data_IF_371729230298
#
_entry.id   IF_371729230298
#
_cell.length_a   1.000
_cell.length_b   1.000
_cell.length_c   1.000
_cell.angle_alpha   90.00
_cell.angle_beta   90.00
_cell.angle_gamma   90.00
#
_symmetry.space_group_name_H-M   'P 1'
#
loop_
_entity.id
_entity.type
_entity.pdbx_description
1 polymer ?
#
# COMPACT_ATOMS: atom_id res chain seq x y z
N UNK A 1 -29.61 7.05 10.91
CA UNK A 1 -28.19 7.78 10.21
C UNK A 1 -27.69 6.84 9.29
N UNK A 2 -27.40 7.30 8.11
CA UNK A 2 -26.11 5.67 7.57
C UNK A 2 -24.95 6.33 7.69
N UNK A 3 -24.28 5.60 8.88
CA UNK A 3 -23.16 5.54 9.24
C UNK A 3 -21.93 5.53 8.16
N UNK A 4 -21.13 6.81 7.83
CA UNK A 4 -20.45 6.37 6.62
C UNK A 4 -19.44 5.74 6.67
N UNK A 5 -19.41 4.42 6.28
CA UNK A 5 -17.72 3.75 6.81
C UNK A 5 -16.25 3.83 6.83
N UNK A 6 -16.70 5.30 6.35
CA UNK A 6 -14.58 5.79 6.89
C UNK A 6 -15.16 7.43 6.84
N UNK A 7 -14.26 7.67 7.97
CA UNK A 7 -14.04 8.53 9.11
C UNK A 7 -13.40 8.95 9.78
N UNK A 8 -12.14 10.10 8.64
CA UNK A 8 -10.79 10.08 9.41
C UNK A 8 -10.72 11.59 8.91
N UNK A 9 -10.51 12.51 10.50
CA UNK A 9 -11.07 13.77 10.31
C UNK A 9 -10.00 14.67 11.71
N UNK A 10 -8.79 13.77 11.38
CA UNK A 10 -7.83 13.84 12.69
C UNK A 10 -6.62 13.12 12.89
N UNK A 11 -5.39 13.24 12.88
CA UNK A 11 -4.69 11.93 13.39
C UNK A 11 -4.37 11.39 14.35
N UNK A 12 -5.09 12.30 15.72
CA UNK A 12 -5.25 12.58 17.26
C UNK A 12 -5.96 12.17 17.48
N UNK A 13 -7.48 11.82 16.86
CA UNK A 13 -9.17 11.68 17.56
C UNK A 13 -8.94 10.31 17.93
N UNK A 14 -9.53 9.72 18.80
CA UNK A 14 -9.92 8.63 19.53
C UNK A 14 -10.19 7.84 18.39
N UNK A 15 -9.22 6.79 17.85
CA UNK A 15 -9.08 5.68 16.77
C UNK A 15 -10.40 4.21 17.43
N UNK A 16 -10.94 4.03 16.29
CA UNK A 16 -11.73 3.33 16.42
C UNK A 16 -12.05 2.00 15.50
N UNK A 17 -11.65 2.22 14.87
CA UNK A 17 -11.39 1.50 13.30
C UNK A 17 -9.55 1.21 12.65
N UNK A 18 -9.21 0.20 12.69
CA UNK A 18 -7.92 0.60 11.74
C UNK A 18 -7.68 -0.44 11.04
N UNK A 19 -6.74 -0.53 9.83
CA UNK A 19 -6.87 -1.34 8.80
C UNK A 19 -4.89 -2.02 8.79
N UNK A 20 -4.61 -2.91 9.40
CA UNK A 20 -3.53 -3.36 9.22
C UNK A 20 -3.02 -4.72 8.42
N UNK A 21 -1.92 -5.20 8.04
CA UNK A 21 -1.36 -6.57 7.09
C UNK A 21 -0.63 -7.14 8.13
N UNK A 22 -0.65 -7.89 8.73
CA UNK A 22 0.11 -9.27 9.39
C UNK A 22 1.52 -9.60 8.13
N UNK A 23 2.53 -9.66 8.66
CA UNK A 23 3.28 -10.07 8.28
C UNK A 23 3.36 -11.46 7.83
N UNK A 24 3.56 -11.95 6.82
CA UNK A 24 3.67 -12.95 5.60
C UNK A 24 4.92 -13.73 5.21
N UNK A 25 4.80 -14.71 4.23
CA UNK A 25 5.68 -15.50 3.77
C UNK A 25 6.44 -14.55 2.84
N UNK A 26 6.18 -13.53 2.39
CA UNK A 26 6.37 -12.16 1.54
C UNK A 26 8.04 -11.47 2.39
N UNK A 27 7.87 -11.54 3.73
CA UNK A 27 9.09 -11.63 4.23
C UNK A 27 10.00 -12.70 4.47
N UNK A 28 9.86 -14.08 4.06
CA UNK A 28 10.92 -15.12 3.84
C UNK A 28 11.36 -15.21 2.90
N UNK A 29 10.98 -14.58 1.63
CA UNK A 29 11.06 -14.47 0.21
C UNK A 29 12.28 -13.15 -0.20
N UNK A 30 12.51 -12.37 1.10
CA UNK A 30 13.63 -11.34 1.33
C UNK A 30 14.78 -12.14 1.09
N UNK A 31 15.85 -12.29 0.33
CA UNK A 31 17.27 -12.27 -0.19
C UNK A 31 18.06 -11.14 -0.03
N UNK A 32 19.22 -11.69 0.60
CA UNK A 32 20.57 -10.68 0.27
C UNK A 32 20.39 -9.57 -0.77
N UNK A 33 20.21 -10.73 -2.11
CA UNK A 33 20.81 -9.87 -3.07
C UNK A 33 19.56 -9.33 -3.72
N UNK A 34 18.62 -8.81 -3.31
CA UNK A 34 17.28 -8.15 -3.66
C UNK A 34 16.66 -7.59 -2.30
N UNK A 35 17.06 -7.39 -1.62
CA UNK A 35 16.98 -6.04 -0.37
C UNK A 35 16.41 -5.09 -0.80
N UNK A 36 17.51 -4.24 -1.63
CA UNK A 36 17.67 -3.05 -1.62
C UNK A 36 16.79 -2.64 -3.15
N UNK A 37 16.17 -3.57 -3.88
CA UNK A 37 15.57 -3.68 -4.93
C UNK A 37 13.68 -3.61 -3.91
N UNK A 38 13.76 -4.45 -3.17
CA UNK A 38 12.16 -4.57 -2.28
C UNK A 38 12.57 -3.47 -1.16
N UNK A 39 13.18 -2.33 -1.07
CA UNK A 39 13.29 -1.47 -0.20
C UNK A 39 13.54 -1.58 1.58
N UNK A 40 14.08 -2.83 1.51
CA UNK A 40 14.25 -3.13 2.69
C UNK A 40 15.76 -3.06 3.48
N UNK A 41 16.08 -2.49 4.73
CA UNK A 41 17.55 -2.32 4.83
C UNK A 41 18.14 -3.94 5.94
N UNK A 42 17.32 -4.57 6.23
CA UNK A 42 17.45 -5.80 6.66
C UNK A 42 16.71 -7.11 6.48
N UNK A 43 17.07 -8.02 6.75
CA UNK A 43 15.96 -9.44 6.40
C UNK A 43 15.18 -9.72 8.25
N UNK A 44 13.90 -9.17 8.29
CA UNK A 44 13.66 -9.71 9.17
C UNK A 44 12.80 -11.12 9.68
N UNK A 45 12.97 -11.42 11.15
CA UNK A 45 12.87 -12.83 11.17
C UNK A 45 11.46 -12.90 11.19
N UNK A 46 10.93 -13.44 10.72
CA UNK A 46 9.44 -13.39 10.19
C UNK A 46 8.46 -14.04 11.67
N UNK A 47 9.09 -15.08 12.41
CA UNK A 47 8.18 -15.23 13.47
C UNK A 47 8.36 -14.42 14.77
N UNK A 48 9.11 -13.56 15.12
CA UNK A 48 9.51 -12.52 15.90
C UNK A 48 8.63 -11.61 15.58
N UNK A 49 8.88 -11.08 13.99
CA UNK A 49 7.86 -9.82 13.41
C UNK A 49 6.62 -10.27 13.42
N UNK A 50 5.95 -11.29 13.47
CA UNK A 50 4.55 -11.65 13.65
C UNK A 50 4.04 -11.26 14.48
N UNK A 51 5.16 -12.05 15.87
CA UNK A 51 5.08 -12.03 17.21
C UNK A 51 4.54 -10.22 18.04
N UNK A 52 5.10 -9.71 17.41
CA UNK A 52 5.65 -7.86 17.53
C UNK A 52 3.92 -7.21 16.87
N UNK A 53 3.97 -7.56 15.78
CA UNK A 53 2.44 -6.83 15.15
C UNK A 53 1.37 -8.09 15.96
N UNK A 54 1.70 -8.94 16.25
CA UNK A 54 0.62 -9.47 17.05
C UNK A 54 0.48 -8.97 18.39
N UNK A 55 0.88 -8.58 18.97
CA UNK A 55 1.30 -8.11 20.11
C UNK A 55 0.55 -6.33 19.90
N UNK A 56 1.04 -5.53 19.15
CA UNK A 56 1.00 -4.05 18.63
C UNK A 56 -0.95 -4.62 18.47
N UNK A 57 -1.20 -4.88 17.68
CA UNK A 57 -2.73 -5.62 17.81
C UNK A 57 -3.15 -5.30 18.57
N UNK A 58 -3.07 -6.30 19.51
CA UNK A 58 -3.48 -6.85 20.62
C UNK A 58 -3.60 -5.32 21.63
N UNK A 59 -2.85 -4.73 21.07
CA UNK A 59 -2.81 -3.35 22.85
C UNK A 59 -3.52 -2.42 21.66
N UNK A 60 -3.99 -2.59 20.52
CA UNK A 60 -5.30 -1.59 20.05
C UNK A 60 -6.49 -2.45 20.31
N UNK A 61 -6.85 -3.75 20.47
CA UNK A 61 -7.92 -3.98 20.72
C UNK A 61 -7.90 -3.46 22.29
N UNK A 62 -7.26 -4.31 22.97
CA UNK A 62 -7.26 -3.83 24.59
C UNK A 62 -7.48 -2.68 24.60
N UNK A 63 -7.65 -1.19 23.83
CA UNK A 63 -8.25 0.00 23.66
C UNK A 63 -9.41 0.17 23.16
N UNK A 64 -10.13 -0.95 22.60
CA UNK A 64 -11.24 -1.05 21.95
C UNK A 64 -11.64 -0.34 20.64
N UNK A 65 -10.19 -0.24 19.60
CA UNK A 65 -9.74 -0.71 18.50
C UNK A 65 -10.47 -1.12 17.51
N UNK A 66 -10.96 -1.80 16.77
CA UNK A 66 -11.24 -2.66 15.74
C UNK A 66 -9.97 -2.60 14.87
N UNK A 67 -9.70 -4.37 14.59
CA UNK A 67 -8.05 -4.16 13.60
C UNK A 67 -8.80 -4.76 12.89
N UNK A 68 -8.78 -4.58 11.60
CA UNK A 68 -9.03 -5.19 10.20
C UNK A 68 -7.60 -5.65 9.70
N UNK A 69 -7.90 -6.54 8.79
CA UNK A 69 -6.54 -6.88 8.03
C UNK A 69 -6.41 -7.13 6.77
N UNK A 70 -5.76 -7.04 5.83
CA UNK A 70 -5.72 -6.56 4.45
C UNK A 70 -6.25 -7.46 3.78
N UNK A 71 -4.99 -8.74 4.06
CA UNK A 71 -5.52 -10.08 3.33
C UNK A 71 -7.09 -10.50 3.69
N UNK A 72 -7.55 -10.10 4.62
CA UNK A 72 -8.70 -10.36 4.82
C UNK A 72 -9.93 -9.90 4.19
N UNK A 73 -9.83 -8.52 3.92
CA UNK A 73 -10.30 -7.56 3.57
C UNK A 73 -10.63 -8.11 2.13
N UNK A 74 -9.09 -8.14 1.43
CA UNK A 74 -9.26 -8.24 -0.09
C UNK A 74 -10.18 -9.66 -0.32
N UNK A 75 -9.64 -10.82 0.71
CA UNK A 75 -10.13 -12.51 0.52
C UNK A 75 -11.96 -11.80 0.22
N UNK A 76 -12.42 -11.10 1.48
CA UNK A 76 -14.14 -10.65 1.24
C UNK A 76 -14.58 -9.75 0.37
N UNK A 77 -13.64 -9.23 -0.35
CA UNK A 77 -14.20 -8.44 -1.23
C UNK A 77 -13.48 -9.47 -2.78
N UNK A 78 -13.12 -10.40 -3.04
CA UNK A 78 -13.15 -11.09 -4.11
C UNK A 78 -14.39 -12.43 -3.82
N UNK A 79 -15.83 -11.93 -3.79
CA UNK A 79 -16.60 -12.50 -3.64
C UNK A 79 -17.00 -13.55 -4.86
N UNK A 80 -16.50 -13.65 -5.88
CA UNK A 80 -16.75 -14.25 -7.05
C UNK A 80 -15.66 -14.68 -7.95
N UNK A 81 -16.21 -16.17 -8.81
CA UNK A 81 -15.13 -16.29 -9.28
C UNK A 81 -14.40 -15.34 -10.81
N UNK A 82 -15.26 -14.41 -11.42
CA UNK A 82 -15.23 -13.42 -12.08
C UNK A 82 -14.12 -12.88 -11.27
N UNK A 83 -14.22 -12.36 -10.19
CA UNK A 83 -13.55 -10.76 -9.90
C UNK A 83 -12.26 -11.62 -8.84
N UNK A 84 -12.44 -12.37 -8.82
CA UNK A 84 -10.61 -13.67 -8.62
C UNK A 84 -9.85 -13.73 -9.89
N UNK A 85 -10.53 -13.94 -10.68
CA UNK A 85 -9.95 -14.01 -11.94
C UNK A 85 -9.46 -12.60 -12.41
N UNK A 86 -10.31 -11.98 -12.47
CA UNK A 86 -10.16 -10.24 -12.85
C UNK A 86 -8.55 -9.91 -12.12
N UNK A 87 -8.80 -9.68 -10.78
CA UNK A 87 -8.10 -9.64 -9.62
C UNK A 87 -6.66 -9.95 -10.03
N UNK A 88 -6.54 -11.07 -10.45
CA UNK A 88 -5.18 -12.17 -10.74
C UNK A 88 -4.74 -11.38 -11.80
N UNK A 89 -5.47 -11.29 -13.35
CA UNK A 89 -5.36 -11.02 -14.38
C UNK A 89 -4.40 -9.29 -14.71
N UNK A 90 -4.83 -8.48 -13.31
CA UNK A 90 -4.30 -7.47 -12.91
C UNK A 90 -3.18 -7.52 -11.89
N UNK A 91 -3.35 -8.01 -11.15
CA UNK A 91 -1.80 -8.29 -10.47
C UNK A 91 -0.79 -8.50 -11.29
N UNK A 92 -1.05 -10.02 -11.91
CA UNK A 92 -0.29 -10.43 -13.48
C UNK A 92 0.13 -9.16 -14.39
N UNK A 93 -0.71 -7.93 -14.44
CA UNK A 93 -0.29 -6.79 -15.67
C UNK A 93 0.38 -5.84 -14.78
N UNK A 94 0.19 -5.88 -13.69
CA UNK A 94 1.07 -4.54 -13.06
C UNK A 94 2.46 -5.59 -12.81
N UNK A 95 2.80 -6.60 -12.65
CA UNK A 95 3.90 -7.25 -12.46
C UNK A 95 4.60 -7.18 -13.94
N UNK A 96 5.71 -7.21 -14.02
CA UNK A 96 6.61 -7.07 -15.12
C UNK A 96 6.87 -8.80 -15.79
N UNK A 97 5.60 -9.34 -16.03
CA UNK A 97 5.60 -10.20 -16.55
C UNK A 97 5.02 -10.10 -18.28
N UNK A 98 6.07 -9.84 -19.11
CA UNK A 98 5.90 -9.75 -20.05
C UNK A 98 5.78 -10.43 -21.28
N UNK A 99 5.93 -12.24 -20.77
CA UNK A 99 6.18 -13.36 -21.70
C UNK A 99 4.64 -13.58 -21.41
N UNK A 100 3.44 -14.41 -22.14
CA UNK A 100 2.56 -14.21 -22.46
C UNK A 100 2.12 -15.66 -21.88
N UNK A 101 3.15 -16.73 -22.23
CA UNK A 101 2.89 -18.11 -21.71
C UNK A 101 3.31 -18.04 -20.07
N UNK A 102 4.50 -17.66 -19.61
CA UNK A 102 4.49 -17.75 -18.08
C UNK A 102 3.37 -17.08 -17.17
N UNK A 103 2.68 -16.15 -17.92
CA UNK A 103 1.77 -15.34 -17.60
C UNK A 103 0.44 -16.41 -16.77
N UNK A 104 -0.08 -17.61 -17.89
CA UNK A 104 -0.94 -18.14 -17.90
C UNK A 104 -0.74 -19.69 -17.20
N UNK A 105 0.30 -20.13 -17.19
CA UNK A 105 0.60 -21.00 -16.06
C UNK A 105 0.51 -20.48 -14.64
N UNK A 106 1.27 -19.16 -14.43
CA UNK A 106 1.07 -18.62 -13.46
C UNK A 106 -0.24 -18.16 -12.94
N UNK A 107 -0.94 -17.94 -13.87
CA UNK A 107 -2.87 -17.42 -13.60
C UNK A 107 -3.22 -18.82 -13.16
N UNK A 108 -3.06 -20.10 -13.78
CA UNK A 108 -3.42 -20.88 -13.57
C UNK A 108 -3.28 -21.38 -12.12
N UNK A 109 -2.45 -21.33 -11.79
CA UNK A 109 -1.28 -21.65 -10.71
C UNK A 109 -1.81 -20.77 -9.31
N UNK A 110 -2.25 -19.44 -9.27
CA UNK A 110 -3.04 -19.02 -8.49
C UNK A 110 -4.31 -18.87 -8.32
N UNK A 111 -5.26 -19.27 -9.34
CA UNK A 111 -6.58 -19.82 -9.65
C UNK A 111 -6.95 -20.42 -8.80
N UNK A 112 -6.18 -21.60 -8.88
CA UNK A 112 -6.39 -23.01 -8.71
C UNK A 112 -6.50 -22.94 -6.82
N UNK A 113 -5.93 -22.18 -6.15
CA UNK A 113 -5.96 -22.15 -5.31
C UNK A 113 -7.34 -21.47 -4.48
N UNK A 114 -7.67 -21.95 -2.92
CA UNK A 114 -8.43 -20.93 -2.10
C UNK A 114 -8.50 -19.61 -2.31
N UNK A 115 -9.07 -18.88 -2.38
CA UNK A 115 -9.16 -17.03 -2.41
C UNK A 115 -8.38 -16.54 -1.29
N UNK A 116 -8.29 -17.34 -0.34
CA UNK A 116 -7.43 -16.63 0.93
C UNK A 116 -5.82 -17.22 0.92
N UNK A 117 -6.05 -18.13 0.11
CA UNK A 117 -4.41 -18.61 -0.01
C UNK A 117 -3.75 -17.96 -1.12
N UNK A 118 -4.74 -17.71 -2.25
CA UNK A 118 -4.20 -17.26 -3.39
C UNK A 118 -4.26 -15.64 -3.14
N UNK A 119 -4.54 -14.93 -2.53
CA UNK A 119 -4.14 -13.50 -2.21
C UNK A 119 -2.76 -13.60 -1.37
N UNK A 120 -2.67 -14.75 -0.03
CA UNK A 120 -1.67 -14.63 0.78
C UNK A 120 -0.44 -15.29 -0.40
N UNK A 121 -0.55 -16.32 -1.36
CA UNK A 121 0.68 -16.16 -2.12
C UNK A 121 0.82 -15.24 -3.25
N UNK A 122 -0.31 -14.04 -3.79
CA UNK A 122 0.23 -13.04 -4.48
C UNK A 122 1.10 -12.10 -3.66
N UNK A 123 0.92 -11.93 -2.48
CA UNK A 123 1.59 -11.00 -1.48
C UNK A 123 2.93 -11.66 -1.23
N UNK A 124 3.15 -12.78 -0.82
CA UNK A 124 4.04 -13.67 -0.82
C UNK A 124 5.20 -13.74 -2.31
N UNK A 125 4.56 -13.74 -3.19
CA UNK A 125 4.92 -13.64 -4.63
C UNK A 125 5.18 -15.23 -4.96
N UNK A 126 5.54 -15.88 -5.92
CA UNK A 126 5.69 -17.37 -6.70
C UNK A 126 6.88 -17.12 -7.16
N UNK A 127 7.64 -18.25 -6.55
CA UNK A 127 9.05 -18.58 -7.15
C UNK A 127 8.66 -19.49 -7.93
N UNK A 128 10.53 -19.35 -9.06
CA UNK A 128 9.84 -20.10 -10.59
C UNK A 128 10.44 -21.91 -9.88
N UNK A 129 10.97 -22.24 -8.85
CA UNK A 129 11.07 -23.17 -8.21
C UNK A 129 9.61 -24.25 -7.86
N UNK A 130 8.37 -22.90 -7.73
CA UNK A 130 7.09 -23.63 -6.71
C UNK A 130 6.14 -23.74 -8.23
N UNK A 131 5.98 -23.66 -9.43
CA UNK A 131 5.84 -23.58 -10.68
C UNK A 131 6.66 -24.75 -11.50
N UNK A 132 6.44 -25.59 -12.27
CA UNK A 132 6.84 -26.78 -13.15
C UNK A 132 5.80 -26.26 -14.90
N UNK A 133 7.13 -25.33 -15.66
CA UNK A 133 6.48 -25.24 -16.87
C UNK A 133 6.23 -26.27 -17.46
N UNK A 134 5.68 -26.67 -18.41
CA UNK A 134 5.60 -27.91 -19.44
C UNK A 134 6.70 -27.60 -20.30
N UNK A 135 7.89 -28.65 -21.04
CA UNK A 135 8.94 -28.93 -21.28
C UNK A 135 9.00 -28.20 -22.21
N UNK A 136 7.88 -27.60 -23.57
CA UNK A 136 7.92 -26.90 -24.01
C UNK A 136 8.46 -25.44 -23.69
N UNK A 137 8.34 -25.34 -22.63
CA UNK A 137 8.84 -23.92 -22.31
C UNK A 137 10.15 -23.92 -21.64
N UNK A 138 11.38 -25.04 -21.75
CA UNK A 138 12.29 -24.80 -21.51
C UNK A 138 13.18 -24.24 -22.39
N UNK A 139 12.86 -23.75 -23.41
CA UNK A 139 13.28 -23.92 -24.88
C UNK A 139 13.31 -22.45 -25.92
N UNK A 140 13.22 -21.06 -24.88
CA UNK A 140 12.92 -19.84 -25.31
C UNK A 140 14.45 -19.58 -24.99
N UNK A 141 15.12 -19.06 -25.57
CA UNK A 141 16.32 -18.28 -26.14
C UNK A 141 16.82 -17.18 -25.07
N UNK A 142 15.49 -16.47 -24.67
CA UNK A 142 15.93 -16.00 -23.42
C UNK A 142 16.56 -16.64 -22.45
N UNK A 143 15.60 -17.69 -21.92
CA UNK A 143 15.85 -18.11 -21.01
C UNK A 143 17.22 -19.19 -20.67
N UNK A 144 17.54 -19.41 -22.15
CA UNK A 144 19.13 -19.77 -22.38
C UNK A 144 20.11 -19.30 -22.25
N UNK A 145 19.91 -17.47 -22.92
CA UNK A 145 20.60 -16.60 -22.50
C UNK A 145 20.82 -15.79 -21.52
N UNK A 146 19.96 -15.70 -20.34
CA UNK A 146 19.58 -14.87 -19.57
C UNK A 146 19.97 -16.04 -18.42
N UNK A 147 21.28 -16.24 -18.24
CA UNK A 147 21.19 -17.37 -16.73
C UNK A 147 20.82 -16.35 -15.38
N UNK A 148 19.58 -15.80 -15.59
CA UNK A 148 19.00 -14.77 -14.61
C UNK A 148 18.56 -15.44 -13.52
N UNK A 149 19.26 -15.50 -12.29
CA UNK A 149 19.44 -16.21 -10.52
C UNK A 149 18.21 -15.26 -10.36
N UNK A 150 17.54 -14.60 -11.34
CA UNK A 150 16.22 -13.99 -10.40
C UNK A 150 15.22 -15.05 -10.38
N UNK A 151 14.94 -15.12 -8.75
CA UNK A 151 14.23 -16.27 -8.17
C UNK A 151 13.03 -16.33 -8.83
N UNK A 152 12.41 -15.19 -9.38
CA UNK A 152 10.33 -15.24 -8.83
C UNK A 152 10.18 -14.89 -10.03
N UNK A 153 8.95 -15.38 -10.64
CA UNK A 153 7.90 -15.12 -11.47
C UNK A 153 6.84 -13.89 -10.79
N UNK A 154 6.64 -13.55 -9.62
CA UNK A 154 6.08 -12.65 -9.01
C UNK A 154 7.20 -12.33 -7.93
N UNK A 155 7.44 -11.15 -7.47
CA UNK A 155 7.72 -10.55 -7.06
C UNK A 155 6.67 -10.73 -5.40
N UNK A 156 8.16 -10.94 -4.23
CA UNK A 156 6.92 -10.74 -2.91
C UNK A 156 6.33 -8.65 -2.96
N UNK A 157 5.96 -8.49 -2.40
CA UNK A 157 5.16 -7.17 -1.70
C UNK A 157 5.81 -7.08 0.33
N UNK A 158 6.91 -7.40 0.30
CA UNK A 158 7.56 -7.57 1.67
C UNK A 158 7.15 -6.04 3.05
N UNK A 159 6.68 -4.82 1.80
CA UNK A 159 6.26 -3.68 2.71
C UNK A 159 4.59 -3.49 3.09
N UNK A 160 3.83 -4.65 2.28
CA UNK A 160 2.24 -4.58 2.60
C UNK A 160 1.71 -4.47 4.12
N UNK A 161 2.68 -4.47 5.67
CA UNK A 161 2.73 -4.40 6.68
C UNK A 161 2.70 -2.81 6.78
N UNK A 162 3.48 -1.95 5.35
CA UNK A 162 2.96 -0.41 5.86
C UNK A 162 1.89 0.21 5.03
N UNK A 163 0.72 -0.22 5.84
CA UNK A 163 -0.59 0.04 5.48
C UNK A 163 -0.71 1.33 4.84
N UNK A 164 -0.25 2.55 5.77
CA UNK A 164 -0.19 4.16 5.65
C UNK A 164 -0.06 4.28 4.44
N UNK A 165 1.16 4.03 3.33
CA UNK A 165 1.41 4.52 2.50
C UNK A 165 0.51 4.09 1.03
N UNK A 166 -0.05 3.00 0.57
CA UNK A 166 -0.65 2.61 -0.56
C UNK A 166 -1.97 2.98 -0.47
N UNK A 167 -2.57 3.71 0.78
CA UNK A 167 -3.98 4.56 0.68
C UNK A 167 -3.75 5.35 1.96
N UNK A 168 -4.12 6.80 1.74
CA UNK A 168 -4.90 7.20 3.20
C UNK A 168 -6.22 7.62 3.47
N UNK A 169 -6.82 7.27 4.08
CA UNK A 169 -8.46 8.32 4.41
C UNK A 169 -8.29 9.84 4.75
N UNK A 170 -8.96 10.39 4.04
CA UNK A 170 -9.03 11.94 4.64
C UNK A 170 -10.39 11.59 4.23
N UNK A 171 -11.18 12.30 5.63
CA UNK A 171 -12.70 12.48 5.75
C UNK A 171 -13.54 11.79 5.22
N UNK A 172 -14.44 11.77 5.35
CA UNK A 172 -15.31 10.49 4.15
C UNK A 172 -14.70 9.60 3.04
N UNK A 173 -13.62 10.25 2.47
CA UNK A 173 -13.52 9.55 1.23
C UNK A 173 -11.90 9.06 1.77
N UNK A 174 -11.19 8.75 0.37
CA UNK A 174 -9.28 8.39 0.61
C UNK A 174 -9.06 8.57 -0.61
N UNK A 175 -7.26 8.79 -0.57
CA UNK A 175 -6.39 7.83 -1.93
C UNK A 175 -6.28 6.69 -1.57
N UNK A 176 -6.27 6.43 -3.50
CA UNK A 176 -5.89 5.25 -3.95
C UNK A 176 -4.26 5.60 -3.89
N UNK A 177 -3.64 5.40 -3.66
CA UNK A 177 -2.05 6.28 -3.90
C UNK A 177 -1.54 5.30 -4.86
N UNK A 178 -0.67 6.36 -5.82
CA UNK A 178 0.03 6.11 -7.01
C UNK A 178 1.57 5.99 -6.11
N UNK A 179 2.08 4.61 -6.07
CA UNK A 179 3.26 4.87 -5.49
C UNK A 179 4.48 4.40 -6.37
N UNK A 180 5.32 5.81 -6.00
CA UNK A 180 6.60 5.94 -6.65
C UNK A 180 7.65 5.27 -7.00
N UNK A 181 7.87 4.21 -6.35
CA UNK A 181 9.02 3.17 -6.92
C UNK A 181 8.16 2.09 -7.31
N UNK A 182 8.27 1.56 -8.65
CA UNK A 182 7.67 0.64 -9.61
C UNK A 182 7.35 -0.57 -8.56
N UNK A 183 8.15 -1.21 -7.54
CA UNK A 183 7.64 -2.38 -7.02
C UNK A 183 6.73 -2.58 -5.74
N UNK A 184 6.44 -1.04 -5.22
CA UNK A 184 5.07 -0.70 -4.38
C UNK A 184 4.08 -0.88 -5.18
N UNK A 185 4.00 -0.47 -6.50
CA UNK A 185 2.55 0.01 -7.31
C UNK A 185 1.88 -0.93 -7.00
N UNK A 186 1.77 -2.41 -6.77
CA UNK A 186 0.94 -3.59 -6.87
C UNK A 186 -0.08 -3.83 -5.61
N UNK A 187 0.79 -2.72 -4.51
CA UNK A 187 0.05 -2.69 -2.88
C UNK A 187 -0.99 -1.66 -3.08
N UNK A 188 -1.79 -1.05 -4.08
CA UNK A 188 -2.44 0.02 -4.01
C UNK A 188 -3.85 -0.79 -4.85
N UNK A 189 -3.39 -1.50 -5.00
CA UNK A 189 -4.74 -2.76 -5.81
C UNK A 189 -5.19 -3.18 -4.80
N UNK A 190 -4.97 -3.67 -3.61
CA UNK A 190 -5.32 -4.22 -3.07
C UNK A 190 -6.41 -3.29 -2.40
N UNK A 191 -6.68 -2.14 -2.55
CA UNK A 191 -7.36 -1.11 -1.58
C UNK A 191 -8.11 -0.70 -2.76
N UNK A 192 -7.95 -0.75 -4.23
CA UNK A 192 -9.38 -0.53 -4.99
C UNK A 192 -9.78 -1.57 -4.64
N UNK A 193 -9.51 -3.06 -5.00
CA UNK A 193 -10.75 -4.18 -4.73
C UNK A 193 -11.28 -3.81 -3.65
N UNK A 194 -10.90 -3.48 -2.51
CA UNK A 194 -11.75 -3.22 -0.88
C UNK A 194 -12.56 -2.19 -1.05
N UNK A 195 -12.69 -1.56 -1.78
CA UNK A 195 -13.09 -0.18 -1.64
C UNK A 195 -14.23 -0.21 -2.67
N UNK A 196 -14.37 -1.08 -3.93
CA UNK A 196 -14.91 -1.05 -5.10
C UNK A 196 -15.82 -2.37 -5.00
N UNK A 197 -15.62 -3.41 -4.15
CA UNK A 197 -16.41 -4.82 -4.40
C UNK A 197 -16.65 -5.14 -2.55
N UNK A 198 -15.34 -5.12 -1.48
CA UNK A 198 -16.24 -5.13 -0.35
C UNK A 198 -17.47 -5.03 -0.03
N UNK A 199 -18.43 -5.97 0.64
CA UNK A 199 -19.92 -5.40 1.45
C UNK A 199 -19.60 -4.75 2.40
N UNK A 200 -18.75 -3.77 3.29
CA UNK A 200 -18.49 -3.23 3.84
C UNK A 200 -18.23 -1.57 3.79
N UNK A 201 -17.98 -1.34 2.48
CA UNK A 201 -17.58 -0.44 1.65
C UNK A 201 -18.35 -0.01 0.12
N UNK A 202 -18.60 -1.19 -0.42
CA UNK A 202 -19.07 -1.28 -1.85
C UNK A 202 -20.37 -0.66 -1.78
N UNK A 203 -21.40 -0.49 -1.06
CA UNK A 203 -22.27 0.04 -1.17
C UNK A 203 -22.81 1.38 -0.67
N UNK A 204 -21.52 2.54 -0.36
CA UNK A 204 -21.46 3.43 0.20
C UNK A 204 -20.37 4.78 -1.20
N UNK A 205 -21.31 5.21 -0.98
CA UNK A 205 -20.70 6.84 -1.59
C UNK A 205 -19.45 7.17 -1.18
N UNK A 206 -18.17 6.62 -1.31
CA UNK A 206 -16.77 6.74 -0.75
C UNK A 206 -16.10 7.52 -1.80
N UNK A 207 -15.58 8.98 -1.93
CA UNK A 207 -15.39 9.35 -3.03
C UNK A 207 -13.72 9.14 -3.00
N UNK A 208 -12.87 8.76 -3.90
CA UNK A 208 -11.63 9.16 -4.23
C UNK A 208 -10.90 9.96 -4.82
N UNK A 209 -10.10 10.73 -3.83
CA UNK A 209 -9.46 12.25 -3.74
C UNK A 209 -8.38 11.97 -4.49
N UNK A 210 -7.89 10.69 -5.11
CA UNK A 210 -6.37 10.29 -5.86
C UNK A 210 -6.67 8.91 -6.09
N UNK A 211 -5.81 9.00 -7.84
CA UNK A 211 -6.63 7.31 -7.77
C UNK A 211 -4.86 6.77 -8.34
N UNK A 212 -4.36 5.39 -8.46
CA UNK A 212 -3.46 4.84 -8.21
C UNK A 212 -3.25 4.84 -9.86
N UNK A 213 -3.62 4.84 -11.26
CA UNK A 213 -3.61 5.25 -12.36
C UNK A 213 -3.39 6.34 -12.69
N UNK A 214 -3.65 7.69 -11.39
CA UNK A 214 -2.46 8.69 -12.17
C UNK A 214 -1.38 8.87 -12.48
N UNK A 215 -0.53 9.95 -13.08
CA UNK A 215 0.10 10.44 -13.40
C UNK A 215 1.98 10.12 -12.46
N UNK A 216 1.21 11.25 -11.49
CA UNK A 216 2.15 11.58 -10.70
C UNK A 216 2.16 10.52 -9.20
N UNK A 217 3.42 10.27 -8.64
CA UNK A 217 3.56 9.85 -7.45
C UNK A 217 2.99 10.60 -5.88
N UNK A 218 2.22 9.83 -5.05
CA UNK A 218 1.73 10.29 -3.87
C UNK A 218 1.74 8.96 -3.00
N UNK A 219 2.53 9.27 -1.59
CA UNK A 219 2.04 8.31 -1.01
C UNK A 219 1.98 8.95 0.72
N UNK A 220 0.64 7.92 1.33
CA UNK A 220 0.13 8.43 2.56
C UNK A 220 0.58 8.81 3.74
N UNK A 221 2.17 8.38 3.97
CA UNK A 221 3.23 8.79 4.82
C UNK A 221 3.77 10.29 4.71
N UNK A 222 2.80 10.84 3.85
CA UNK A 222 3.32 12.25 3.42
C UNK A 222 1.59 12.90 3.78
N UNK A 223 0.49 12.11 4.09
CA UNK A 223 -0.43 13.11 3.97
C UNK A 223 -0.95 12.78 5.61
N UNK A 224 -1.08 14.39 5.80
CA UNK A 224 -1.75 13.97 7.29
C UNK A 224 -2.82 14.90 7.54
N UNK A 225 -3.61 14.33 8.14
CA UNK A 225 -5.62 15.19 8.66
C UNK A 225 -5.16 15.18 9.69
N UNK A 226 -4.84 16.47 9.58
CA UNK A 226 -4.97 17.40 10.95
C UNK A 226 -6.03 17.76 11.49
N UNK A 227 -7.43 18.05 11.15
CA UNK A 227 -8.52 18.75 11.29
C UNK A 227 -9.65 18.54 10.52
N UNK A 228 -10.73 18.43 10.40
CA UNK A 228 -11.89 18.28 9.74
C UNK A 228 -11.71 19.19 8.36
N UNK A 229 -11.01 20.64 8.72
CA UNK A 229 -10.97 21.40 7.80
C UNK A 229 -9.30 21.83 6.85
N UNK A 230 -8.46 20.87 7.69
CA UNK A 230 -6.92 21.59 7.62
C UNK A 230 -5.89 20.35 7.46
N UNK A 231 -5.42 20.10 6.30
CA UNK A 231 -4.42 18.98 6.20
C UNK A 231 -3.15 19.47 6.27
N UNK A 232 -2.05 18.73 6.31
CA UNK A 232 -0.75 18.93 5.85
C UNK A 232 -0.22 17.77 5.22
N UNK A 233 0.68 18.02 3.74
CA UNK A 233 0.79 17.31 2.86
C UNK A 233 2.83 17.38 3.07
N UNK A 234 2.97 16.17 2.50
CA UNK A 234 4.70 16.54 2.67
C UNK A 234 5.08 16.55 1.05
N UNK A 235 5.78 17.43 0.80
CA UNK A 235 6.64 17.26 -1.10
C UNK A 235 7.86 16.75 -0.83
N UNK A 236 8.36 15.45 -1.57
CA UNK A 236 8.77 14.25 -1.04
C UNK A 236 9.87 14.17 -2.25
N UNK A 237 10.73 13.18 -2.21
CA UNK A 237 10.76 12.53 -3.50
C UNK A 237 9.65 11.26 -3.94
N UNK A 238 8.56 10.84 -2.40
CA UNK A 238 7.63 9.92 -3.38
C UNK A 238 6.18 10.63 -3.25
N UNK A 239 5.98 12.34 -2.90
CA UNK A 239 5.20 12.82 -3.44
C UNK A 239 5.45 14.30 -3.85
N UNK A 240 4.86 14.39 -5.04
CA UNK A 240 5.22 15.24 -6.14
C UNK A 240 4.09 16.77 -6.05
N UNK A 241 4.19 17.60 -6.21
CA UNK A 241 3.33 19.22 -6.08
C UNK A 241 1.97 19.08 -7.07
N UNK A 242 2.63 17.81 -8.02
CA UNK A 242 1.26 17.94 -9.19
C UNK A 242 0.10 17.40 -8.73
N UNK A 243 0.94 15.82 -7.78
CA UNK A 243 -0.35 15.06 -7.39
C UNK A 243 -1.12 15.86 -6.13
N UNK A 244 -0.53 16.61 -5.72
CA UNK A 244 -1.21 17.46 -4.63
C UNK A 244 -2.49 18.69 -5.00
N UNK A 245 -2.09 18.88 -5.84
CA UNK A 245 -2.68 19.95 -6.28
C UNK A 245 -3.74 19.28 -7.27
N UNK A 246 -4.10 18.06 -8.00
CA UNK A 246 -5.02 17.54 -8.88
C UNK A 246 -5.85 16.60 -6.90
N UNK A 247 -5.01 15.88 -6.50
CA UNK A 247 -6.11 15.59 -5.29
C UNK A 247 -6.21 16.62 -4.54
N UNK A 248 -6.17 17.94 -3.98
CA UNK A 248 -6.89 18.91 -3.73
C UNK A 248 -7.95 19.56 -4.32
N UNK A 249 -7.82 19.67 -5.81
CA UNK A 249 -9.14 20.05 -6.58
C UNK A 249 -10.06 19.28 -6.05
N UNK A 250 -10.27 17.90 -6.21
CA UNK A 250 -11.07 16.57 -5.91
C UNK A 250 -11.91 16.86 -4.52
N UNK A 251 -10.65 16.82 -3.44
CA UNK A 251 -11.16 17.07 -2.30
C UNK A 251 -11.72 18.57 -1.83
N UNK A 252 -11.29 19.58 -2.32
CA UNK A 252 -12.32 21.03 -1.86
C UNK A 252 -13.17 21.22 -2.66
N UNK A 253 -13.63 20.98 -3.88
CA UNK A 253 -15.21 20.53 -4.39
C UNK A 253 -16.19 19.94 -3.79
N UNK A 254 -15.57 18.67 -2.60
CA UNK A 254 -17.32 18.35 -1.96
C UNK A 254 -16.77 17.98 -0.40
N UNK A 255 -15.43 17.72 0.01
CA UNK A 255 -15.05 18.20 1.81
C UNK A 255 -15.52 19.11 2.25
N UNK A 256 -15.16 18.71 3.37
CA UNK A 256 -15.29 19.75 4.54
C UNK A 256 -13.58 20.63 4.76
N UNK A 257 -12.42 20.02 4.18
CA UNK A 257 -11.23 20.19 3.78
C UNK A 257 -11.31 21.41 2.70
N UNK A 258 -10.17 22.57 3.83
CA UNK A 258 -10.48 24.16 2.98
C UNK A 258 -8.87 24.37 3.01
N UNK A 259 -8.09 23.94 3.62
CA UNK A 259 -6.64 24.47 3.67
C UNK A 259 -5.59 23.28 3.14
N UNK A 260 -4.70 23.00 2.95
CA UNK A 260 -3.51 22.11 2.60
C UNK A 260 -2.31 23.61 3.11
N UNK A 261 -1.37 22.67 4.03
CA UNK A 261 -0.09 23.03 4.05
C UNK A 261 1.09 22.56 4.07
N UNK A 262 1.70 22.96 2.78
CA UNK A 262 2.71 22.10 2.28
C UNK A 262 3.92 22.64 3.05
N UNK A 263 4.62 21.00 3.52
CA UNK A 263 6.04 21.44 3.83
C UNK A 263 7.33 20.38 2.58
N UNK A 264 7.78 21.40 2.49
CA UNK A 264 8.96 20.94 1.39
C UNK A 264 10.03 20.03 2.55
N UNK A 265 10.40 19.10 2.28
CA UNK A 265 11.51 18.13 3.03
C UNK A 265 12.98 19.29 2.60
N UNK A 266 13.12 20.36 3.63
CA UNK A 266 14.38 20.81 3.34
C UNK A 266 15.54 19.98 3.81
N UNK A 267 16.18 19.33 3.25
CA UNK A 267 16.96 18.60 4.36
C UNK A 267 18.42 18.10 2.90
N UNK A 268 19.37 18.41 3.06
CA UNK A 268 20.75 18.12 3.34
C UNK A 268 21.11 17.72 4.09
N UNK A 269 20.91 15.97 4.02
CA UNK A 269 21.28 15.39 5.36
C UNK A 269 22.56 15.05 4.76
N UNK A 270 23.69 15.67 5.77
CA UNK A 270 25.50 15.33 5.74
C UNK A 270 24.89 13.57 5.98
N UNK A 271 25.89 12.70 4.45
CA UNK A 271 25.35 11.58 4.54
C UNK A 271 25.85 10.56 6.15
N UNK A 272 25.13 10.73 6.47
CA UNK A 272 24.98 9.48 8.20
C UNK A 272 23.85 9.25 8.61
N UNK A 273 23.30 8.28 8.53
CA UNK A 273 21.95 7.58 8.41
C UNK A 273 20.83 7.77 7.85
N UNK A 274 19.93 6.88 6.92
CA UNK A 274 18.79 7.13 6.67
C UNK A 274 17.46 6.96 7.73
N UNK A 275 16.98 8.29 7.90
CA UNK A 275 15.14 8.20 7.87
C UNK A 275 14.58 8.69 6.70
N UNK A 276 13.36 7.58 6.95
CA UNK A 276 12.77 7.69 5.56
C UNK A 276 10.99 8.13 6.45
N UNK A 277 10.23 8.47 5.25
CA UNK A 277 8.60 9.21 5.82
C UNK A 277 8.60 10.21 6.59
N UNK A 278 7.69 10.81 5.84
CA UNK A 278 6.95 12.25 6.90
C UNK A 278 7.21 12.03 8.32
N UNK A 279 5.89 10.88 8.28
CA UNK A 279 6.13 10.03 9.93
C UNK A 279 7.31 10.07 10.58
N UNK A 280 8.23 10.08 10.24
CA UNK A 280 9.25 9.90 10.62
C UNK A 280 10.08 11.52 11.44
N UNK A 281 9.55 12.49 11.01
CA UNK A 281 10.26 13.56 10.73
C UNK A 281 8.81 14.71 11.07
N UNK A 282 7.67 14.71 11.51
CA UNK A 282 6.29 15.28 11.83
C UNK A 282 5.51 14.25 11.64
N UNK A 283 4.99 13.97 13.20
CA UNK A 283 3.98 13.29 13.78
C UNK A 283 3.06 14.36 14.34
N UNK A 284 1.80 14.52 14.49
CA UNK A 284 1.09 15.39 15.33
C UNK A 284 1.01 14.76 16.64
N UNK A 285 1.68 15.15 17.64
CA UNK A 285 2.10 14.12 19.13
C UNK A 285 1.34 15.86 20.18
N UNK A 286 -0.28 15.51 20.31
CA UNK A 286 -0.57 16.41 21.21
C UNK A 286 -0.81 17.60 20.75
N UNK A 287 -1.93 18.30 20.99
CA UNK A 287 -2.66 19.62 20.49
C UNK A 287 -2.27 20.90 20.63
N UNK A 288 -0.88 20.96 21.34
CA UNK A 288 0.04 21.90 21.33
C UNK A 288 1.62 21.67 21.31
N UNK A 289 2.03 20.24 20.30
CA UNK A 289 3.47 20.21 19.49
C UNK A 289 3.17 19.58 18.33
N UNK A 290 4.06 20.19 17.34
CA UNK A 290 4.12 19.42 16.03
C UNK A 290 6.10 19.51 16.12
N UNK A 291 6.19 17.80 16.22
CA UNK A 291 7.37 17.71 16.29
C UNK A 291 8.23 18.01 14.66
N UNK A 292 8.72 18.71 14.39
CA UNK A 292 9.28 19.34 12.79
C UNK A 292 10.35 19.28 13.07
N UNK A 293 10.77 19.04 11.67
CA UNK A 293 12.68 19.60 11.09
C UNK A 293 11.51 20.62 10.19
N UNK A 294 10.99 20.84 9.77
CA UNK A 294 10.61 21.39 8.39
C UNK A 294 9.85 22.82 8.37
N UNK A 295 9.97 23.70 6.93
CA UNK A 295 9.38 25.06 7.07
C UNK A 295 7.88 24.58 6.33
N UNK A 296 6.97 25.34 6.52
CA UNK A 296 5.52 24.68 6.13
C UNK A 296 5.06 26.41 5.12
N UNK A 297 4.60 26.08 4.20
CA UNK A 297 3.91 26.87 3.43
C UNK A 297 2.21 26.89 3.34
N UNK A 298 1.30 27.55 3.57
CA UNK A 298 0.09 27.60 3.82
C UNK A 298 -1.10 27.69 2.08
N UNK A 299 -1.67 26.68 1.55
CA UNK A 299 -2.10 27.26 0.43
C UNK A 299 -3.90 27.06 1.29
N UNK A 300 -4.93 28.30 0.19
CA UNK A 300 -6.02 27.72 0.98
C UNK A 300 -6.85 28.34 -0.17
N UNK A 301 -8.04 27.53 -0.38
CA UNK A 301 -9.30 27.91 -1.56
C UNK A 301 -9.50 29.51 -1.62
#
# INVERSE_FOLDING_TARGET
>A
MNQKPLQINSEIGVLKTVLLHRPGEELENLTPDYLKDLLFDDIPHLKVAQQEHDEFANVLRDHGVEVLYLDELVTEALNSDNLKAEFVDEMLAASKQDSRRVTQSLRDYLLSMPTNKMVRKIMAGVRKDEISLPPEHHQQLHDMVEQDHYPFYLDPMPNLYFTRDPAATIGNGLTINKMHWPARRRESLFMRYIIDHHPRFAGHDIPVWYNRDEKFSMEGGDELVLNSEAMAIGISERTTAEAIEKMATELFAVSSISRISLGEKSFKVKKERPFRLVGSLATVAVVESVVTGTTLRTCSS
#
